data_IF_109603922178
#
_entry.id   IF_109603922178
#
_cell.length_a   1.000
_cell.length_b   1.000
_cell.length_c   1.000
_cell.angle_alpha   90.00
_cell.angle_beta   90.00
_cell.angle_gamma   90.00
#
_symmetry.space_group_name_H-M   'P 1'
#
loop_
_entity.id
_entity.type
_entity.pdbx_description
1 polymer ?
#
# COMPACT_ATOMS: atom_id res chain seq x y z
N UNK A 1 14.99 -4.91 7.73
CA UNK A 1 13.70 -5.20 7.58
C UNK A 1 13.70 -3.81 5.79
N UNK A 2 12.25 -4.47 5.26
CA UNK A 2 12.03 -3.56 3.72
C UNK A 2 10.25 -3.57 3.72
N UNK A 3 10.10 -2.52 2.95
CA UNK A 3 8.71 -2.48 2.64
C UNK A 3 8.35 -3.39 1.43
N UNK A 4 7.72 -4.29 1.18
CA UNK A 4 7.37 -5.07 -0.31
C UNK A 4 6.05 -4.35 -0.94
N UNK A 5 6.09 -4.32 -2.31
CA UNK A 5 5.21 -4.21 -3.07
C UNK A 5 4.95 -5.17 -4.39
N UNK A 6 3.40 -6.14 -4.23
CA UNK A 6 3.84 -6.66 -5.68
C UNK A 6 2.78 -5.93 -6.53
N UNK A 7 2.98 -5.79 -7.94
CA UNK A 7 2.15 -4.83 -8.63
C UNK A 7 2.09 -5.90 -10.18
N UNK A 8 0.73 -5.96 -10.58
CA UNK A 8 0.39 -6.62 -12.01
C UNK A 8 0.81 -6.05 -12.77
N UNK A 9 1.47 -7.22 -13.22
CA UNK A 9 2.25 -6.92 -15.18
C UNK A 9 0.84 -7.10 -16.41
N UNK A 10 0.23 -7.83 -16.42
CA UNK A 10 -1.02 -8.08 -16.94
C UNK A 10 -1.56 -6.81 -17.41
N UNK A 11 -1.70 -5.42 -15.95
CA UNK A 11 -2.44 -4.49 -17.04
C UNK A 11 -1.49 -3.29 -17.34
N UNK A 12 -0.25 -3.98 -18.14
CA UNK A 12 0.69 -3.36 -18.89
C UNK A 12 1.10 -1.55 -18.61
N UNK A 13 0.51 -1.60 -17.02
CA UNK A 13 1.00 0.23 -16.98
C UNK A 13 2.06 0.70 -17.30
N UNK A 14 1.35 1.76 -17.89
CA UNK A 14 2.65 3.08 -18.52
C UNK A 14 3.70 3.11 -16.73
N UNK A 15 5.13 3.73 -17.21
CA UNK A 15 6.01 3.92 -16.29
C UNK A 15 5.79 4.80 -15.35
N UNK A 16 4.59 5.37 -15.57
CA UNK A 16 4.19 6.68 -14.97
C UNK A 16 2.96 6.25 -13.86
N UNK A 17 2.45 5.37 -14.59
CA UNK A 17 0.93 4.92 -14.08
C UNK A 17 1.58 4.07 -12.44
N UNK A 18 2.89 2.90 -13.06
CA UNK A 18 2.85 1.95 -12.22
C UNK A 18 3.65 2.80 -11.02
N UNK A 19 4.83 3.90 -11.07
CA UNK A 19 5.33 4.59 -10.35
C UNK A 19 4.13 5.07 -9.41
N UNK A 20 3.28 5.87 -9.95
CA UNK A 20 2.08 6.39 -8.92
C UNK A 20 1.23 5.33 -8.01
N UNK A 21 0.99 4.11 -8.65
CA UNK A 21 0.54 2.58 -7.93
C UNK A 21 1.50 1.91 -6.72
N UNK A 22 2.83 2.40 -7.09
CA UNK A 22 3.90 2.01 -6.17
C UNK A 22 3.94 3.42 -5.00
N UNK A 23 3.55 4.42 -5.33
CA UNK A 23 3.56 5.28 -4.59
C UNK A 23 2.30 5.32 -3.36
N UNK A 24 1.29 5.38 -4.27
CA UNK A 24 -0.13 4.50 -3.10
C UNK A 24 0.03 3.44 -2.25
N UNK A 25 0.91 2.57 -2.90
CA UNK A 25 1.12 1.29 -1.98
C UNK A 25 2.07 1.71 -0.61
N UNK A 26 2.98 2.27 -0.99
CA UNK A 26 4.09 3.18 -0.07
C UNK A 26 3.84 3.87 0.71
N UNK A 27 3.01 4.30 0.91
CA UNK A 27 2.48 5.32 2.00
C UNK A 27 0.79 5.15 2.36
N UNK A 28 0.44 4.01 2.03
CA UNK A 28 -0.93 3.52 2.45
C UNK A 28 -0.42 3.14 4.11
N UNK A 29 0.40 2.33 4.64
CA UNK A 29 0.50 2.52 5.88
C UNK A 29 0.60 3.46 6.89
N UNK A 30 0.73 4.74 6.59
CA UNK A 30 1.11 6.19 7.26
C UNK A 30 -0.11 6.62 6.32
N UNK A 31 -0.88 6.75 5.49
CA UNK A 31 -1.85 7.39 5.47
C UNK A 31 -3.52 7.41 5.57
N UNK A 32 -3.76 5.54 5.74
CA UNK A 32 -5.03 5.21 6.16
C UNK A 32 -5.38 5.58 7.12
N UNK A 33 -4.50 5.08 8.09
CA UNK A 33 -4.71 5.45 9.86
C UNK A 33 -5.03 7.29 9.89
N UNK A 34 -4.37 7.83 8.70
CA UNK A 34 -4.68 9.37 8.88
C UNK A 34 -6.07 9.61 8.40
N UNK A 35 -6.19 8.67 7.13
CA UNK A 35 -7.81 9.22 6.65
C UNK A 35 -9.03 8.76 7.26
N UNK A 36 -8.65 7.82 8.38
CA UNK A 36 -9.66 6.86 9.26
C UNK A 36 -9.74 8.18 10.36
N UNK A 37 -8.84 9.21 10.59
CA UNK A 37 -9.26 10.46 11.74
C UNK A 37 -7.76 9.72 12.79
N UNK A 38 -7.09 8.64 13.03
CA UNK A 38 -6.37 8.38 13.67
C UNK A 38 -5.34 9.27 14.17
N UNK A 39 -4.81 9.95 15.73
CA UNK A 39 -4.10 10.72 15.90
C UNK A 39 -4.33 11.80 15.09
N UNK A 40 -5.19 12.30 14.48
CA UNK A 40 -5.51 13.49 14.06
C UNK A 40 -6.36 14.47 14.70
N UNK A 41 -5.61 16.12 14.61
CA UNK A 41 -5.92 17.20 15.60
C UNK A 41 -6.10 18.14 14.58
N UNK A 42 -7.72 18.58 14.85
CA UNK A 42 -7.75 19.76 14.11
C UNK A 42 -7.04 20.95 14.86
N UNK A 43 -6.35 21.83 13.96
CA UNK A 43 -5.66 23.20 14.30
C UNK A 43 -6.56 24.13 13.79
N UNK A 44 -6.47 24.92 15.08
CA UNK A 44 -8.08 26.12 14.79
C UNK A 44 -6.93 27.81 15.34
N UNK A 45 -7.67 28.39 14.49
CA UNK A 45 -7.30 29.84 14.15
C UNK A 45 -8.60 31.22 14.04
N UNK A 46 -8.32 31.73 15.14
CA UNK A 46 -10.02 32.77 15.08
C UNK A 46 -11.31 31.60 14.68
N UNK A 47 -10.95 31.27 15.04
CA UNK A 47 -12.42 30.00 15.47
C UNK A 47 -12.56 29.41 13.92
N UNK A 48 -11.86 29.58 13.06
CA UNK A 48 -11.56 28.30 11.71
C UNK A 48 -10.16 27.19 11.90
N UNK A 49 -10.82 26.47 11.40
CA UNK A 49 -10.31 24.76 11.57
C UNK A 49 -9.60 25.71 9.73
N UNK A 50 -7.78 25.44 10.19
CA UNK A 50 -6.88 26.30 9.27
C UNK A 50 -5.41 25.09 9.07
N UNK A 51 -5.66 23.46 9.44
CA UNK A 51 -5.22 22.38 9.21
C UNK A 51 -5.16 22.00 10.17
N UNK A 52 -4.21 20.28 10.40
CA UNK A 52 -4.73 19.07 10.67
C UNK A 52 -3.20 18.89 11.25
N UNK A 53 -3.40 18.83 12.27
CA UNK A 53 -1.95 17.83 13.42
C UNK A 53 -2.28 15.88 12.80
N UNK A 54 -1.26 15.53 12.53
CA UNK A 54 -1.42 14.17 12.78
C UNK A 54 -0.08 13.55 13.64
N UNK A 55 -0.49 12.86 14.49
CA UNK A 55 0.53 11.81 15.13
C UNK A 55 0.53 10.17 14.64
N UNK A 56 1.34 9.69 13.89
CA UNK A 56 2.04 8.49 13.73
C UNK A 56 2.23 7.66 14.86
N UNK A 57 2.21 6.82 15.53
CA UNK A 57 3.14 5.71 16.05
C UNK A 57 3.76 4.73 15.54
N UNK A 58 4.95 4.74 15.19
CA UNK A 58 5.45 3.69 14.38
C UNK A 58 6.62 2.88 15.56
N UNK A 59 6.22 1.64 14.84
CA UNK A 59 6.99 0.89 16.17
C UNK A 59 8.49 1.12 16.08
N UNK A 60 8.81 0.64 16.94
CA UNK A 60 10.67 0.72 17.51
C UNK A 60 11.59 0.48 16.09
N UNK A 61 11.30 -0.96 15.86
CA UNK A 61 12.15 -1.58 14.44
C UNK A 61 11.49 -0.79 13.45
N UNK A 62 10.36 -0.20 13.21
CA UNK A 62 9.98 0.12 12.08
C UNK A 62 10.68 1.09 11.68
N UNK A 63 10.89 2.52 13.04
CA UNK A 63 11.58 3.98 12.86
C UNK A 63 12.88 3.53 12.93
N UNK A 64 13.66 2.70 13.45
CA UNK A 64 14.86 2.66 13.43
C UNK A 64 16.15 2.05 12.32
N UNK A 65 14.82 0.44 12.07
CA UNK A 65 15.89 -0.34 10.59
C UNK A 65 15.20 0.09 9.69
N UNK A 66 14.13 0.67 9.57
CA UNK A 66 13.21 0.92 8.02
C UNK A 66 13.48 2.71 8.35
N UNK A 67 12.92 3.38 8.65
CA UNK A 67 12.05 4.52 8.53
C UNK A 67 13.62 5.76 8.32
N UNK A 68 14.43 5.57 9.69
CA UNK A 68 15.78 6.47 9.96
C UNK A 68 16.79 5.51 9.60
N UNK A 69 16.73 4.46 9.04
CA UNK A 69 17.58 2.98 8.32
C UNK A 69 17.57 2.88 6.71
N UNK A 70 17.58 1.97 6.04
CA UNK A 70 18.01 1.75 4.75
C UNK A 70 16.78 2.55 3.91
N UNK A 71 15.02 2.11 4.18
CA UNK A 71 13.98 3.10 3.97
C UNK A 71 13.96 1.87 2.55
N UNK A 72 14.36 0.72 2.81
CA UNK A 72 14.43 -0.29 1.61
C UNK A 72 13.07 -0.80 1.38
N UNK A 73 12.94 -0.66 -0.14
CA UNK A 73 11.79 -0.85 -0.86
C UNK A 73 11.86 -2.27 -2.27
N UNK A 74 11.00 -3.23 -2.21
CA UNK A 74 11.58 -4.46 -3.28
C UNK A 74 9.70 -4.09 -3.60
N UNK A 75 10.09 -4.18 -5.50
CA UNK A 75 9.13 -3.95 -6.53
C UNK A 75 8.44 -5.23 -6.81
N UNK A 76 8.10 -6.17 -6.71
CA UNK A 76 7.79 -7.66 -7.23
C UNK A 76 6.81 -7.21 -8.26
N UNK A 77 6.33 -8.18 -9.42
CA UNK A 77 5.33 -7.90 -10.21
C UNK A 77 4.69 -9.73 -10.24
N UNK A 78 3.38 -9.67 -9.69
CA UNK A 78 2.21 -10.49 -10.03
C UNK A 78 1.73 -10.08 -11.51
N UNK A 79 1.65 -12.27 -11.82
CA UNK A 79 0.88 -11.73 -13.57
C UNK A 79 -0.08 -11.43 -13.45
N UNK A 80 -0.93 -11.90 -12.86
CA UNK A 80 -2.46 -10.97 -13.30
C UNK A 80 -3.08 -10.55 -11.34
N UNK A 81 -3.94 -10.65 -11.39
CA UNK A 81 -5.39 -10.13 -10.13
C UNK A 81 -5.13 -11.67 -9.51
N UNK A 82 -5.51 -12.50 -10.02
CA UNK A 82 -5.41 -13.89 -9.33
C UNK A 82 -4.13 -14.04 -8.80
N UNK A 83 -2.57 -14.20 -9.32
CA UNK A 83 -1.81 -14.57 -8.44
C UNK A 83 -1.34 -13.10 -7.71
N UNK A 84 -1.75 -12.05 -8.11
CA UNK A 84 -1.64 -10.97 -6.84
C UNK A 84 -2.50 -11.27 -5.07
N UNK A 85 -3.62 -11.86 -5.49
CA UNK A 85 -4.36 -12.04 -4.47
C UNK A 85 -3.84 -13.25 -3.42
N UNK A 86 -2.81 -14.08 -4.28
CA UNK A 86 -2.05 -15.44 -3.69
C UNK A 86 -1.73 -14.61 -2.49
N UNK A 87 -0.72 -13.91 -2.75
CA UNK A 87 0.22 -12.78 -2.05
C UNK A 87 -0.87 -12.16 -0.78
N UNK A 88 -1.84 -11.58 -1.11
CA UNK A 88 -3.19 -11.34 0.28
C UNK A 88 -3.26 -12.94 0.81
N UNK A 89 -3.76 -13.78 0.35
CA UNK A 89 -3.61 -14.99 1.15
C UNK A 89 -2.70 -15.51 1.75
N UNK A 90 -1.29 -15.28 1.24
CA UNK A 90 -0.36 -15.70 2.07
C UNK A 90 -0.09 -14.79 3.30
N UNK A 91 -0.15 -13.59 3.09
CA UNK A 91 -0.01 -12.49 4.23
C UNK A 91 -0.94 -12.82 5.41
N UNK A 92 -2.46 -13.20 4.91
CA UNK A 92 -3.09 -13.30 6.39
C UNK A 92 -2.51 -14.50 7.02
N UNK A 93 -2.35 -15.79 5.95
CA UNK A 93 -1.75 -17.18 6.63
C UNK A 93 -0.28 -16.71 7.67
N UNK A 94 0.01 -15.73 7.29
CA UNK A 94 1.02 -15.54 8.38
C UNK A 94 0.53 -14.54 9.43
N UNK A 95 -0.34 -14.13 9.48
CA UNK A 95 -1.28 -13.56 10.59
C UNK A 95 -1.01 -11.48 10.45
N UNK A 96 -0.74 -11.31 9.33
CA UNK A 96 -1.00 -10.20 8.47
C UNK A 96 -2.04 -9.99 8.13
N UNK A 97 -2.79 -8.50 8.55
CA UNK A 97 -3.84 -7.76 8.67
C UNK A 97 -4.49 -6.99 7.77
N UNK A 98 -4.94 -6.70 6.89
CA UNK A 98 -5.48 -6.12 5.46
C UNK A 98 -5.86 -4.28 6.45
N UNK A 99 -5.63 -3.41 5.52
CA UNK A 99 -5.97 -2.21 6.43
C UNK A 99 -5.03 -1.58 7.31
N UNK A 100 -4.11 -2.86 7.77
CA UNK A 100 -2.71 -2.60 8.93
C UNK A 100 -1.72 -3.05 8.42
N UNK A 101 -1.40 -4.11 7.77
CA UNK A 101 -0.02 -4.60 7.52
C UNK A 101 -0.27 -4.62 6.36
N UNK A 102 -0.76 -4.99 5.31
CA UNK A 102 -0.97 -4.53 3.93
C UNK A 102 -2.23 -3.95 3.48
N UNK A 103 -2.08 -3.58 1.84
CA UNK A 103 -2.74 -2.43 1.80
C UNK A 103 -2.81 -3.00 0.35
N UNK A 104 -4.64 -3.38 -0.28
CA UNK A 104 -4.84 -3.15 -2.13
C UNK A 104 -5.04 -2.19 -2.40
N UNK A 105 -4.35 -1.73 -3.35
CA UNK A 105 -4.58 -0.38 -3.72
C UNK A 105 -5.51 -0.56 -5.39
N UNK A 106 -6.60 0.43 -5.28
CA UNK A 106 -7.16 0.50 -6.56
C UNK A 106 -7.12 1.37 -7.02
N UNK A 107 -7.26 1.42 -8.40
CA UNK A 107 -7.11 2.22 -9.56
C UNK A 107 -8.58 3.05 -9.82
N UNK A 108 -8.79 4.78 -9.54
CA UNK A 108 -10.16 4.82 -10.04
C UNK A 108 -10.46 4.87 -11.26
N UNK A 109 -9.41 4.15 -12.21
CA UNK A 109 -9.81 4.56 -13.93
C UNK A 109 -9.89 5.41 -14.53
N UNK A 110 -9.33 6.71 -13.68
CA UNK A 110 -9.67 8.07 -14.32
C UNK A 110 -8.57 8.56 -15.95
N UNK A 111 -8.09 7.23 -16.26
CA UNK A 111 -7.17 7.53 -17.49
C UNK A 111 -6.78 6.26 -18.08
N UNK A 112 -5.91 5.57 -18.21
CA UNK A 112 -5.31 4.32 -18.79
C UNK A 112 -6.03 3.01 -18.46
N UNK A 113 -6.63 2.90 -17.33
CA UNK A 113 -6.92 1.76 -17.06
C UNK A 113 -8.60 1.59 -16.81
N UNK A 114 -9.15 0.60 -17.38
CA UNK A 114 -10.48 0.55 -17.76
C UNK A 114 -11.41 -0.56 -16.38
N UNK A 115 -11.90 -0.03 -15.54
CA UNK A 115 -12.60 -0.99 -14.48
C UNK A 115 -12.94 -2.33 -14.75
N UNK A 116 -12.23 -2.84 -13.52
CA UNK A 116 -12.45 -4.06 -13.45
C UNK A 116 -13.69 -4.45 -12.36
N UNK A 117 -13.92 -4.00 -11.48
CA UNK A 117 -14.98 -3.66 -10.47
C UNK A 117 -15.63 -2.52 -9.90
N UNK A 118 -16.83 -2.30 -9.36
CA UNK A 118 -17.35 -1.07 -9.15
C UNK A 118 -18.20 -1.20 -7.48
N UNK A 119 -18.06 -0.01 -6.85
CA UNK A 119 -18.13 0.36 -5.71
C UNK A 119 -19.62 0.84 -5.37
N UNK A 120 -20.27 1.12 -4.45
CA UNK A 120 -21.74 1.17 -3.93
C UNK A 120 -22.37 2.38 -4.43
N UNK A 121 -21.58 3.14 -4.96
CA UNK A 121 -21.81 4.22 -5.83
C UNK A 121 -22.11 4.12 -7.00
N UNK A 122 -21.31 3.00 -7.76
CA UNK A 122 -21.39 2.65 -9.12
C UNK A 122 -19.57 3.53 -9.80
N UNK A 123 -18.84 3.82 -9.13
CA UNK A 123 -17.27 4.62 -8.78
C UNK A 123 -16.41 3.18 -9.53
N UNK A 124 -15.73 3.28 -11.11
CA UNK A 124 -15.22 1.75 -11.38
C UNK A 124 -13.58 1.79 -10.56
N UNK A 125 -13.07 0.58 -10.73
CA UNK A 125 -12.07 0.62 -10.30
C UNK A 125 -11.31 -0.61 -10.75
N UNK A 126 -10.02 -0.39 -10.58
CA UNK A 126 -9.12 -1.85 -10.90
C UNK A 126 -8.03 -2.36 -9.77
N UNK A 127 -8.05 -2.85 -9.17
CA UNK A 127 -6.65 -3.66 -8.88
C UNK A 127 -5.74 -3.87 -8.79
N UNK A 128 -4.43 -2.74 -8.93
CA UNK A 128 -3.25 -2.81 -9.19
C UNK A 128 -2.08 -3.02 -8.45
N UNK A 129 -2.14 -2.68 -7.49
CA UNK A 129 -0.83 -3.92 -6.56
C UNK A 129 -2.20 -4.08 -4.91
N UNK A 130 -0.35 -4.74 -4.60
CA UNK A 130 -0.23 -4.90 -2.86
C UNK A 130 0.54 -4.25 -2.20
N UNK A 131 0.55 -3.36 -1.44
CA UNK A 131 1.55 -2.58 -0.64
C UNK A 131 1.21 -2.95 0.73
N UNK A 132 2.52 -3.31 1.16
CA UNK A 132 2.85 -3.44 2.72
C UNK A 132 3.35 -2.70 3.26
N UNK A 133 3.03 -2.64 5.01
CA UNK A 133 4.03 -1.65 5.93
C UNK A 133 5.57 -2.48 5.92
N UNK A 134 6.38 -1.76 6.38
CA UNK A 134 7.82 -2.31 6.75
C UNK A 134 7.61 -3.66 7.35
N UNK A 135 8.41 -4.65 7.19
CA UNK A 135 8.01 -6.03 7.38
C UNK A 135 9.96 -6.70 7.98
N UNK A 136 10.31 -7.17 8.53
CA UNK A 136 11.03 -8.54 8.40
C UNK A 136 10.99 -9.03 7.12
N UNK A 137 12.94 -8.96 6.99
CA UNK A 137 12.88 -9.43 5.77
C UNK A 137 12.43 -11.05 5.53
N UNK A 138 12.38 -12.07 6.08
CA UNK A 138 12.17 -13.09 5.68
C UNK A 138 10.26 -13.75 5.53
N UNK A 139 9.41 -12.39 6.07
CA UNK A 139 8.47 -12.26 6.66
C UNK A 139 8.22 -11.52 4.69
N UNK A 140 8.77 -11.09 4.54
CA UNK A 140 8.40 -10.31 3.01
C UNK A 140 8.97 -11.28 1.99
N UNK A 141 10.11 -11.83 2.55
CA UNK A 141 10.59 -13.16 1.35
C UNK A 141 9.63 -14.45 1.12
N UNK A 142 8.95 -14.95 2.20
CA UNK A 142 8.09 -15.88 2.52
C UNK A 142 6.83 -15.16 1.97
N UNK A 143 6.46 -14.10 1.24
CA UNK A 143 5.29 -13.62 0.75
C UNK A 143 5.78 -13.27 -0.74
N UNK A 144 7.13 -12.92 -0.94
CA UNK A 144 7.69 -12.26 -2.59
C UNK A 144 8.10 -13.94 -3.27
N UNK A 145 8.54 -14.72 -2.83
CA UNK A 145 9.47 -15.93 -2.92
C UNK A 145 8.98 -16.50 -4.42
N UNK A 146 7.60 -16.63 -4.89
CA UNK A 146 7.29 -16.97 -5.79
C UNK A 146 6.91 -15.83 -7.23
N UNK A 147 7.00 -14.45 -6.39
CA UNK A 147 7.07 -13.31 -7.57
C UNK A 147 8.45 -12.89 -7.68
N UNK A 148 9.00 -12.70 -9.59
CA UNK A 148 10.05 -12.50 -9.94
C UNK A 148 9.88 -10.58 -9.11
N UNK A 149 10.88 -9.74 -9.37
CA UNK A 149 11.41 -8.79 -9.81
C UNK A 149 10.48 -7.81 -10.63
N UNK A 150 9.55 -6.83 -10.19
CA UNK A 150 9.26 -6.42 -11.28
C UNK A 150 10.00 -5.75 -12.95
#
# INVERSE_FOLDING_TARGET
MRQLIIARKDLQMSPGKLAAQCCHASLAFLTDPIGMGQGVEPIEKNGEITGYRAEIMLEKATYEEWFDGSFTKTICGAKNRNQLLKAKTIAEELGLVENKDFFLIRDACHTELEPEEFDENGEGMTLTCIGFRPLPDEIAHQISHKFHLY
#
